data_IF_497709717101
#
_entry.id   IF_497709717101
#
_cell.length_a   1.000
_cell.length_b   1.000
_cell.length_c   1.000
_cell.angle_alpha   90.00
_cell.angle_beta   90.00
_cell.angle_gamma   90.00
#
_symmetry.space_group_name_H-M   'P 1'
#
loop_
_entity.id
_entity.type
_entity.pdbx_description
1 polymer ?
#
# COMPACT_ATOMS: atom_id res chain seq x y z
N UNK A 1 -31.64 -37.39 22.74
CA UNK A 1 -30.25 -36.63 22.68
C UNK A 1 -28.76 -37.55 23.39
N UNK A 2 -28.02 -38.09 22.42
CA UNK A 2 -26.88 -38.48 23.01
C UNK A 2 -25.40 -37.81 22.44
N UNK A 3 -25.32 -37.02 23.53
CA UNK A 3 -24.34 -35.36 23.53
C UNK A 3 -22.81 -36.59 23.42
N UNK A 4 -22.21 -36.26 21.93
CA UNK A 4 -20.62 -36.99 21.83
C UNK A 4 -19.92 -35.80 22.54
N UNK A 5 -18.99 -36.29 23.28
CA UNK A 5 -18.00 -35.26 23.69
C UNK A 5 -16.25 -35.98 23.10
N UNK A 6 -16.02 -34.97 22.43
CA UNK A 6 -14.64 -35.03 21.51
C UNK A 6 -13.77 -34.54 22.29
N UNK A 7 -12.85 -35.64 22.77
CA UNK A 7 -11.69 -35.22 23.64
C UNK A 7 -10.50 -35.12 22.82
N UNK A 8 -9.66 -33.61 22.87
CA UNK A 8 -8.34 -33.35 21.77
C UNK A 8 -7.74 -34.25 22.66
N UNK A 9 -6.36 -34.68 22.34
CA UNK A 9 -5.49 -34.95 23.07
C UNK A 9 -4.09 -34.22 22.28
N UNK A 10 -3.63 -33.91 23.52
CA UNK A 10 -2.32 -32.76 22.69
C UNK A 10 -1.05 -33.53 23.39
N UNK A 11 -0.23 -34.07 21.93
CA UNK A 11 0.74 -34.58 22.28
C UNK A 11 1.75 -33.45 22.11
N UNK A 12 2.50 -33.04 23.00
CA UNK A 12 3.36 -32.20 23.56
C UNK A 12 4.72 -32.91 23.43
N UNK A 13 5.95 -32.46 22.23
CA UNK A 13 7.01 -33.60 21.19
C UNK A 13 8.20 -32.63 22.20
N UNK A 14 8.64 -33.01 23.43
CA UNK A 14 9.98 -32.82 23.84
C UNK A 14 11.04 -33.23 22.68
N UNK A 15 11.85 -32.03 22.27
CA UNK A 15 12.70 -31.58 21.65
C UNK A 15 14.36 -31.96 22.56
N UNK A 16 14.75 -32.47 22.85
CA UNK A 16 15.87 -33.21 23.60
C UNK A 16 17.31 -32.58 22.63
N UNK A 17 17.94 -31.66 23.32
CA UNK A 17 19.53 -31.01 22.95
C UNK A 17 20.48 -31.46 23.49
N UNK A 18 21.01 -32.30 22.53
CA UNK A 18 22.31 -32.92 22.78
C UNK A 18 23.42 -31.62 22.64
N UNK A 19 23.97 -31.77 23.54
CA UNK A 19 25.51 -30.99 23.77
C UNK A 19 27.04 -31.73 23.89
N UNK A 20 27.20 -31.57 22.66
CA UNK A 20 28.14 -32.08 22.66
C UNK A 20 29.46 -31.37 23.02
N UNK A 21 30.48 -31.64 24.04
CA UNK A 21 31.31 -30.66 24.75
C UNK A 21 32.77 -31.92 24.48
N UNK A 22 33.42 -31.23 23.66
CA UNK A 22 34.43 -31.86 23.08
C UNK A 22 35.73 -31.23 23.59
N UNK A 23 36.56 -31.88 24.72
CA UNK A 23 37.74 -31.24 25.62
C UNK A 23 38.78 -31.98 24.60
N UNK A 24 39.44 -31.51 23.49
CA UNK A 24 40.80 -31.66 22.85
C UNK A 24 41.93 -30.34 23.23
N UNK A 25 42.91 -30.62 23.97
CA UNK A 25 44.07 -29.69 24.30
C UNK A 25 44.96 -29.80 23.23
N UNK A 26 45.42 -29.05 22.83
CA UNK A 26 46.42 -28.79 21.81
C UNK A 26 46.94 -27.90 21.45
N UNK A 27 48.11 -27.77 21.90
CA UNK A 27 49.27 -26.05 22.40
C UNK A 27 49.46 -26.49 20.91
N UNK A 28 49.45 -25.32 20.05
CA UNK A 28 50.16 -24.70 18.63
C UNK A 28 49.94 -23.59 18.92
N UNK A 29 50.75 -23.04 18.92
CA UNK A 29 51.05 -21.27 18.59
C UNK A 29 50.81 -20.48 16.76
N UNK A 30 49.74 -20.44 17.27
CA UNK A 30 49.13 -20.46 15.65
C UNK A 30 49.18 -18.75 15.42
N UNK A 31 50.18 -17.85 14.76
CA UNK A 31 50.05 -16.53 14.70
C UNK A 31 48.63 -16.07 14.52
N UNK A 32 48.02 -15.45 15.07
CA UNK A 32 46.64 -14.45 14.92
C UNK A 32 47.07 -13.60 13.82
N UNK A 33 46.71 -14.21 12.62
CA UNK A 33 46.13 -12.91 11.45
C UNK A 33 45.16 -12.32 11.72
N UNK A 34 44.85 -10.72 12.09
CA UNK A 34 43.95 -9.97 12.93
C UNK A 34 43.41 -10.32 10.95
N UNK A 35 42.55 -10.64 10.68
CA UNK A 35 41.56 -10.60 9.73
C UNK A 35 40.64 -8.96 9.82
N UNK A 36 41.26 -7.92 9.62
CA UNK A 36 40.77 -6.67 9.68
C UNK A 36 39.59 -6.67 8.66
N UNK A 37 38.27 -7.30 9.13
CA UNK A 37 37.42 -7.06 8.57
C UNK A 37 36.68 -5.71 8.30
N UNK A 38 37.21 -5.48 6.98
CA UNK A 38 36.07 -3.51 7.00
C UNK A 38 34.93 -4.15 6.79
N UNK A 39 33.95 -4.30 7.54
CA UNK A 39 32.97 -4.01 6.98
C UNK A 39 32.49 -3.11 6.76
N UNK A 40 32.30 -2.82 5.57
CA UNK A 40 31.56 -1.93 4.59
C UNK A 40 30.12 -1.48 5.16
N UNK A 41 30.33 -0.34 6.20
CA UNK A 41 28.91 -0.42 6.79
C UNK A 41 28.48 0.79 5.43
N UNK A 42 27.04 0.04 4.84
CA UNK A 42 26.63 1.08 3.96
C UNK A 42 25.55 1.63 4.88
N UNK A 43 26.36 2.77 4.94
CA UNK A 43 25.35 4.00 5.59
C UNK A 43 24.24 4.73 4.39
N UNK A 44 22.78 4.46 4.99
CA UNK A 44 21.68 5.06 4.39
C UNK A 44 21.48 6.17 4.84
N UNK A 45 20.78 7.36 4.11
CA UNK A 45 20.26 8.71 4.95
C UNK A 45 18.82 7.73 5.10
N UNK A 46 18.38 8.83 5.86
CA UNK A 46 16.76 8.67 6.61
C UNK A 46 15.78 8.40 5.19
N UNK A 47 16.33 9.52 3.86
CA UNK A 47 15.13 9.04 3.19
C UNK A 47 15.45 8.52 2.15
N UNK A 48 16.96 7.90 1.65
CA UNK A 48 17.22 6.49 1.47
C UNK A 48 16.29 5.30 1.99
N UNK A 49 16.59 4.96 2.92
CA UNK A 49 15.83 4.33 3.58
C UNK A 49 14.67 3.64 3.73
N UNK A 50 13.22 5.35 3.89
CA UNK A 50 11.98 5.49 3.49
C UNK A 50 11.76 4.76 2.26
N UNK A 51 12.73 5.51 1.08
CA UNK A 51 12.13 5.36 -0.79
C UNK A 51 12.68 3.48 -0.52
N UNK A 52 13.51 2.80 0.12
CA UNK A 52 14.15 1.70 -0.06
C UNK A 52 12.77 0.64 0.42
N UNK A 53 12.00 1.11 1.97
CA UNK A 53 11.04 0.86 2.58
C UNK A 53 9.69 0.54 1.77
N UNK A 54 9.59 1.77 0.81
CA UNK A 54 8.33 1.78 0.42
C UNK A 54 8.50 0.86 -1.04
N UNK A 55 9.67 0.76 -1.84
CA UNK A 55 10.24 -0.30 -2.95
C UNK A 55 8.88 -1.27 -3.15
N UNK A 56 8.66 -1.97 -2.50
CA UNK A 56 7.83 -2.98 -2.30
C UNK A 56 6.30 -3.24 -2.35
N UNK A 57 5.66 -2.21 -1.69
CA UNK A 57 4.82 -1.43 -1.87
C UNK A 57 4.27 -1.05 -3.02
N UNK A 58 5.19 0.16 -3.76
CA UNK A 58 5.01 0.36 -5.03
C UNK A 58 5.02 -0.56 -5.90
N UNK A 59 6.01 -1.32 -6.70
CA UNK A 59 5.89 -2.39 -7.38
C UNK A 59 4.60 -3.13 -7.01
N UNK A 60 4.18 -3.45 -5.87
CA UNK A 60 3.02 -3.83 -5.99
C UNK A 60 1.45 -3.50 -6.52
N UNK A 61 1.52 -2.10 -5.90
CA UNK A 61 0.44 -0.88 -6.38
C UNK A 61 0.51 -1.20 -8.07
N UNK A 62 1.87 -0.98 -8.61
CA UNK A 62 1.63 -0.23 -10.20
C UNK A 62 1.69 -1.89 -10.94
N UNK A 63 2.21 -3.18 -10.85
CA UNK A 63 2.58 -4.46 -11.40
C UNK A 63 1.75 -5.27 -10.76
N UNK A 64 1.12 -5.75 -9.43
CA UNK A 64 0.52 -6.57 -9.01
C UNK A 64 -1.11 -6.73 -9.72
N UNK A 65 -1.43 -7.79 -10.29
CA UNK A 65 -2.89 -7.70 -10.76
C UNK A 65 -3.88 -7.94 -9.55
N UNK A 66 -3.14 -8.21 -8.64
CA UNK A 66 -4.49 -7.78 -7.50
C UNK A 66 -4.74 -6.53 -7.06
N UNK A 67 -3.75 -5.56 -7.05
CA UNK A 67 -4.43 -4.30 -7.31
C UNK A 67 -5.16 -3.79 -7.76
N UNK A 68 -5.02 -4.28 -9.13
CA UNK A 68 -6.11 -3.57 -9.96
C UNK A 68 -7.70 -4.39 -9.70
N UNK A 69 -7.23 -5.90 -9.62
CA UNK A 69 -8.68 -6.79 -8.87
C UNK A 69 -9.53 -5.85 -7.64
N UNK A 70 -8.50 -5.61 -7.16
CA UNK A 70 -9.16 -4.96 -5.55
C UNK A 70 -10.08 -3.62 -5.59
N UNK A 71 -9.25 -2.36 -6.62
CA UNK A 71 -9.97 -1.73 -7.59
C UNK A 71 -11.21 -1.80 -7.66
N UNK A 72 -11.61 -2.99 -9.24
CA UNK A 72 -12.32 -3.63 -9.66
C UNK A 72 -13.90 -3.69 -8.94
N UNK A 73 -13.17 -4.56 -7.61
CA UNK A 73 -13.75 -5.13 -6.85
C UNK A 73 -14.72 -4.36 -6.20
N UNK A 74 -13.80 -2.99 -5.99
CA UNK A 74 -14.25 -2.21 -4.57
C UNK A 74 -15.51 -1.44 -5.43
N UNK A 75 -15.09 -1.15 -6.87
CA UNK A 75 -15.78 -0.01 -7.16
C UNK A 75 -17.33 -0.77 -8.13
N UNK A 76 -17.24 -2.23 -8.32
CA UNK A 76 -18.40 -2.80 -8.44
C UNK A 76 -19.22 -3.16 -7.60
N UNK A 77 -19.09 -3.38 -6.05
CA UNK A 77 -19.56 -3.53 -5.13
C UNK A 77 -20.14 -2.02 -4.82
N UNK A 78 -19.74 -1.08 -5.22
CA UNK A 78 -20.01 0.50 -4.79
C UNK A 78 -21.00 0.99 -6.00
N UNK A 79 -21.35 0.21 -7.64
CA UNK A 79 -21.72 0.49 -8.21
C UNK A 79 -23.26 -0.37 -7.91
N UNK A 80 -22.97 -1.60 -7.74
CA UNK A 80 -24.38 -2.21 -7.41
C UNK A 80 -24.79 -1.55 -6.14
N UNK A 81 -24.25 -1.29 -4.98
CA UNK A 81 -24.92 -0.40 -4.11
C UNK A 81 -25.74 0.92 -4.61
N UNK A 82 -25.39 1.58 -5.29
CA UNK A 82 -25.97 2.77 -5.91
C UNK A 82 -26.84 2.33 -6.63
N UNK A 83 -26.79 1.64 -7.34
CA UNK A 83 -28.06 0.56 -7.97
C UNK A 83 -29.24 0.61 -7.41
N UNK A 84 -29.20 -0.28 -5.86
CA UNK A 84 -29.63 -0.98 -5.26
C UNK A 84 -30.56 0.59 -4.30
N UNK A 85 -29.60 1.40 -4.45
CA UNK A 85 -30.15 2.80 -3.59
C UNK A 85 -31.09 3.49 -4.54
N UNK A 86 -30.71 3.87 -5.73
CA UNK A 86 -31.53 4.48 -6.72
C UNK A 86 -33.13 3.61 -6.84
N UNK A 87 -32.85 2.72 -6.18
CA UNK A 87 -34.28 2.14 -6.76
C UNK A 87 -35.17 2.56 -5.47
N UNK A 88 -35.12 3.45 -4.20
CA UNK A 88 -35.53 3.86 -3.56
C UNK A 88 -35.94 5.66 -4.04
N UNK A 89 -37.22 5.70 -3.75
CA UNK A 89 -37.65 7.32 -4.09
C UNK A 89 -37.19 8.12 -3.34
N UNK A 90 -36.30 8.78 -3.40
CA UNK A 90 -36.33 10.17 -2.45
C UNK A 90 -35.77 11.73 -3.26
N UNK A 91 -37.09 12.23 -1.59
CA UNK A 91 -37.38 13.97 -2.09
C UNK A 91 -35.97 14.82 -2.28
N UNK A 92 -34.90 14.11 -1.65
CA UNK A 92 -33.18 15.03 -2.48
C UNK A 92 -32.73 14.08 -3.28
N UNK A 93 -31.86 14.59 -3.88
CA UNK A 93 -30.91 14.05 -4.94
C UNK A 93 -29.69 12.61 -3.81
N UNK A 94 -29.37 11.69 -4.11
CA UNK A 94 -28.14 11.21 -3.74
C UNK A 94 -26.94 11.77 -3.75
N UNK A 95 -26.65 11.75 -2.82
CA UNK A 95 -24.48 11.93 -3.12
C UNK A 95 -24.02 10.90 -2.51
N UNK A 96 -22.52 11.22 -3.30
CA UNK A 96 -21.45 10.24 -2.69
C UNK A 96 -20.21 10.99 -2.57
N UNK A 97 -19.99 10.53 -1.42
CA UNK A 97 -18.56 11.15 -0.94
C UNK A 97 -17.06 10.68 -1.13
N UNK A 98 -16.19 10.74 -1.63
CA UNK A 98 -14.84 10.25 -2.50
C UNK A 98 -13.74 10.83 -1.58
N UNK A 99 -12.76 10.33 -1.41
CA UNK A 99 -10.73 10.78 -1.37
C UNK A 99 -10.58 10.82 -2.68
N UNK A 100 -9.49 11.75 -2.97
CA UNK A 100 -9.50 11.29 -4.30
C UNK A 100 -7.76 10.82 -4.61
N UNK A 101 -6.34 11.10 -3.67
CA UNK A 101 -5.51 10.28 -4.14
C UNK A 101 -5.62 8.69 -3.36
N UNK A 102 -4.80 7.83 -4.18
CA UNK A 102 -5.04 6.55 -4.68
C UNK A 102 -6.53 6.05 -4.19
N UNK A 103 -7.85 6.54 -3.99
CA UNK A 103 -9.48 6.83 -4.00
C UNK A 103 -9.66 6.56 -5.38
N UNK A 104 -9.42 7.74 -6.06
CA UNK A 104 -9.85 8.55 -7.61
C UNK A 104 -8.61 8.52 -8.29
N UNK A 105 -7.63 9.00 -7.51
CA UNK A 105 -6.43 9.45 -8.82
C UNK A 105 -5.13 8.25 -8.40
N UNK A 106 -4.60 8.03 -9.51
CA UNK A 106 -3.60 7.34 -9.57
C UNK A 106 -2.00 7.87 -9.23
N UNK A 107 -1.54 7.83 -7.88
CA UNK A 107 -0.11 8.84 -7.91
C UNK A 107 1.00 8.23 -7.62
N UNK A 108 0.74 6.39 -8.02
CA UNK A 108 2.14 5.49 -8.27
C UNK A 108 3.11 6.36 -8.68
N UNK A 109 2.78 7.26 -9.86
CA UNK A 109 4.15 7.47 -10.50
C UNK A 109 5.06 8.18 -9.84
N UNK A 110 4.29 9.13 -8.79
CA UNK A 110 4.83 10.21 -7.88
C UNK A 110 5.78 9.10 -7.11
N UNK A 111 5.43 8.71 -6.45
CA UNK A 111 5.92 7.52 -5.84
C UNK A 111 6.92 6.56 -6.29
N UNK A 112 6.59 6.16 -7.57
CA UNK A 112 8.14 5.62 -8.56
C UNK A 112 9.35 6.79 -8.50
N UNK A 113 9.04 7.94 -8.86
CA UNK A 113 10.40 8.84 -8.80
C UNK A 113 11.00 8.79 -7.76
N UNK A 114 10.24 8.86 -6.77
CA UNK A 114 10.72 9.22 -4.95
C UNK A 114 11.32 7.52 -4.59
N UNK A 115 11.09 6.66 -5.33
CA UNK A 115 11.77 5.58 -5.30
C UNK A 115 13.17 5.34 -6.23
N UNK A 116 13.14 6.03 -6.91
CA UNK A 116 14.22 5.99 -8.21
C UNK A 116 14.87 6.87 -8.01
N UNK A 117 14.79 8.26 -7.31
CA UNK A 117 16.00 8.92 -7.05
C UNK A 117 16.31 8.65 -5.38
N UNK A 118 15.82 7.78 -4.29
CA UNK A 118 16.11 7.49 -3.67
C UNK A 118 15.68 8.48 -2.54
N UNK A 119 14.49 9.20 -2.77
CA UNK A 119 13.77 10.36 -1.63
C UNK A 119 13.06 9.90 -0.88
N UNK A 120 12.21 10.51 0.20
CA UNK A 120 11.08 10.50 1.12
C UNK A 120 9.97 11.17 0.31
N UNK A 121 8.55 10.95 1.19
CA UNK A 121 8.20 12.16 0.54
C UNK A 121 7.74 13.39 1.12
N UNK A 122 8.07 14.53 -0.27
CA UNK A 122 8.59 16.27 0.06
C UNK A 122 7.14 16.96 -0.42
N UNK A 123 6.84 17.99 0.46
CA UNK A 123 5.49 18.20 0.05
C UNK A 123 5.88 18.82 -1.42
N UNK A 124 6.93 19.57 -1.37
CA UNK A 124 7.24 20.60 -2.71
C UNK A 124 7.24 19.75 -4.35
N UNK A 125 7.65 18.55 -4.05
CA UNK A 125 7.71 17.53 -5.12
C UNK A 125 6.33 17.21 -5.39
N UNK A 126 5.64 16.80 -4.19
CA UNK A 126 4.63 16.94 -4.24
C UNK A 126 3.35 17.45 -5.06
N UNK A 127 3.72 18.55 -4.65
CA UNK A 127 2.85 19.94 -5.53
C UNK A 127 3.29 20.53 -7.20
N UNK A 128 4.75 19.88 -7.37
CA UNK A 128 5.35 19.77 -8.85
C UNK A 128 4.02 18.77 -9.56
N UNK A 129 3.93 16.98 -8.52
CA UNK A 129 3.38 16.78 -9.10
C UNK A 129 2.06 16.86 -9.59
N UNK A 130 1.17 17.39 -8.38
CA UNK A 130 0.19 17.77 -8.62
C UNK A 130 -0.34 18.82 -10.07
N UNK A 131 0.26 20.05 -10.02
CA UNK A 131 0.61 20.96 -11.08
C UNK A 131 1.32 20.33 -12.26
N UNK A 132 1.07 18.98 -12.39
CA UNK A 132 1.19 18.48 -14.28
C UNK A 132 -0.57 17.94 -14.54
N UNK A 133 -1.48 17.67 -13.64
CA UNK A 133 -2.64 17.51 -13.39
C UNK A 133 -2.51 16.12 -14.27
N UNK A 134 -1.74 15.26 -14.11
CA UNK A 134 -1.15 13.73 -15.28
C UNK A 134 -1.59 12.74 -14.46
N UNK A 135 -2.54 12.43 -13.65
CA UNK A 135 -2.54 11.37 -12.78
C UNK A 135 -3.85 10.49 -13.36
N UNK A 136 -3.81 9.24 -13.07
CA UNK A 136 -4.48 8.71 -14.27
C UNK A 136 -5.97 8.09 -13.08
N UNK A 137 -7.32 8.19 -13.46
CA UNK A 137 -8.14 7.41 -13.12
C UNK A 137 -7.30 5.57 -12.40
N UNK A 138 -7.92 5.47 -11.03
CA UNK A 138 -7.57 4.03 -10.77
C UNK A 138 -8.60 3.17 -11.33
N UNK A 139 -8.30 1.84 -11.75
CA UNK A 139 -9.52 0.82 -12.35
C UNK A 139 -10.77 1.15 -11.81
N UNK A 140 -11.78 1.16 -12.68
CA UNK A 140 -12.77 1.54 -12.16
C UNK A 140 -13.69 2.30 -11.93
N UNK A 141 -12.71 3.54 -11.67
CA UNK A 141 -13.31 4.72 -10.84
C UNK A 141 -14.12 5.39 -11.86
N UNK A 142 -13.32 5.65 -12.72
CA UNK A 142 -14.04 6.43 -14.07
C UNK A 142 -15.60 6.08 -14.12
N UNK A 143 -15.75 4.74 -14.69
CA UNK A 143 -16.41 4.18 -14.51
C UNK A 143 -18.02 4.24 -13.53
N UNK A 144 -17.64 4.18 -12.79
CA UNK A 144 -18.63 4.20 -11.32
C UNK A 144 -18.72 5.87 -10.98
N UNK A 145 -17.85 6.74 -11.29
CA UNK A 145 -18.17 8.13 -11.00
C UNK A 145 -19.46 8.47 -12.56
N UNK A 146 -18.97 8.21 -13.55
CA UNK A 146 -19.63 8.61 -15.20
C UNK A 146 -21.31 7.68 -14.53
N UNK A 147 -21.23 6.58 -14.02
CA UNK A 147 -22.72 5.77 -13.34
C UNK A 147 -23.30 6.59 -12.54
N UNK A 148 -22.77 7.15 -11.21
CA UNK A 148 -22.96 8.16 -10.89
C UNK A 148 -23.93 9.21 -10.84
N UNK A 149 -22.97 10.11 -11.88
CA UNK A 149 -23.13 11.42 -12.73
C UNK A 149 -24.61 11.26 -13.61
N UNK A 150 -24.87 10.02 -14.46
CA UNK A 150 -25.40 9.87 -15.38
C UNK A 150 -27.34 9.57 -14.74
N UNK A 151 -26.80 9.31 -13.20
CA UNK A 151 -28.02 9.14 -12.67
C UNK A 151 -28.24 10.05 -11.17
N UNK A 152 -27.93 11.24 -12.10
CA UNK A 152 -28.45 12.63 -11.05
C UNK A 152 -27.74 12.78 -10.11
N UNK A 153 -26.55 12.06 -9.34
CA UNK A 153 -25.99 11.35 -7.65
C UNK A 153 -25.06 12.74 -7.82
N UNK A 154 -25.17 13.39 -7.14
CA UNK A 154 -24.04 14.39 -6.29
C UNK A 154 -22.67 13.95 -5.74
N UNK A 155 -21.42 14.46 -6.63
CA UNK A 155 -20.07 13.84 -6.13
C UNK A 155 -19.83 14.86 -5.31
N UNK A 156 -18.97 14.67 -4.50
CA UNK A 156 -18.19 15.16 -3.62
C UNK A 156 -17.34 14.56 -3.13
N UNK A 157 -16.11 15.53 -3.70
CA UNK A 157 -14.30 14.56 -2.85
C UNK A 157 -13.62 15.48 -1.59
N UNK A 158 -13.47 14.88 -0.70
CA UNK A 158 -12.75 15.21 0.37
C UNK A 158 -11.57 14.54 0.17
N UNK A 159 -10.35 15.75 0.04
CA UNK A 159 -8.81 15.44 0.31
C UNK A 159 -8.07 16.03 1.14
N UNK A 160 -7.00 15.65 1.41
CA UNK A 160 -6.27 16.76 2.04
C UNK A 160 -5.29 17.38 1.17
N UNK A 161 -5.28 17.53 0.17
CA UNK A 161 -4.63 18.58 -1.06
C UNK A 161 -4.97 20.16 -0.45
N UNK A 162 -3.98 20.97 -0.53
CA UNK A 162 -4.23 22.23 -0.13
C UNK A 162 -5.00 23.10 -0.86
N UNK A 163 -5.60 23.95 -0.07
CA UNK A 163 -6.23 25.25 -1.48
C UNK A 163 -5.54 25.50 -2.58
N UNK A 164 -4.54 25.83 -2.32
CA UNK A 164 -3.51 25.82 -3.47
C UNK A 164 -3.27 25.29 -5.16
N UNK A 165 -3.89 23.93 -4.75
CA UNK A 165 -3.74 22.84 -5.71
C UNK A 165 -5.07 22.61 -6.11
N UNK A 166 -6.18 23.32 -5.80
CA UNK A 166 -7.54 22.88 -6.28
C UNK A 166 -7.79 23.30 -7.73
N UNK A 167 -7.01 24.42 -8.31
CA UNK A 167 -6.86 24.38 -9.83
C UNK A 167 -6.63 23.44 -10.87
N UNK A 168 -5.73 23.23 -9.90
CA UNK A 168 -4.45 21.76 -10.88
C UNK A 168 -5.24 20.29 -10.81
N UNK A 169 -6.39 20.33 -9.45
CA UNK A 169 -7.05 19.09 -9.25
C UNK A 169 -8.10 19.10 -9.98
N UNK A 170 -8.98 19.88 -10.04
CA UNK A 170 -9.67 20.22 -11.29
C UNK A 170 -9.51 19.89 -12.58
N UNK A 171 -8.25 19.86 -12.96
CA UNK A 171 -7.96 19.89 -14.62
C UNK A 171 -7.39 18.43 -14.58
N UNK A 172 -7.24 17.90 -13.40
CA UNK A 172 -6.84 16.24 -13.35
C UNK A 172 -7.96 15.63 -14.12
#
# INVERSE_FOLDING_TARGET
MKTTKTTFTIVSALASVILLTSCGSNTNKTQETKASSTKNQVTMTYDQQRSQENTMSVLWYQKAAETKALYLQGYNVATDRLKEILQTPSDKPYSIVLDLDETVLDNSPYQVQNVKDGTAFNPKDWDVWVKKAAAKAVPGAKDFLQYADQNGVQIYYISDRTTSQVDDTIKN
#
